data_IF_507678171333
#
_entry.id   IF_507678171333
#
_cell.length_a   1.000
_cell.length_b   1.000
_cell.length_c   1.000
_cell.angle_alpha   90.00
_cell.angle_beta   90.00
_cell.angle_gamma   90.00
#
_symmetry.space_group_name_H-M   'P 1'
#
loop_
_entity.id
_entity.type
_entity.pdbx_description
1 polymer ?
#
# COMPACT_ATOMS: atom_id res chain seq x y z
N UNK A 1 12.40 0.70 -5.68
CA UNK A 1 11.27 1.15 -6.47
C UNK A 1 9.82 0.53 -6.10
N UNK A 2 9.88 -0.84 -5.67
CA UNK A 2 8.86 -1.17 -5.41
C UNK A 2 7.95 -0.76 -4.22
N UNK A 3 8.91 -0.61 -2.88
CA UNK A 3 8.32 0.08 -1.77
C UNK A 3 7.84 1.15 -2.08
N UNK A 4 8.72 2.28 -2.46
CA UNK A 4 8.85 3.57 -3.18
C UNK A 4 7.53 3.90 -4.04
N UNK A 5 6.75 2.94 -4.48
CA UNK A 5 5.68 3.25 -5.74
C UNK A 5 4.85 3.00 -4.58
N UNK A 6 4.62 1.65 -3.75
CA UNK A 6 3.64 1.03 -2.78
C UNK A 6 3.54 2.45 -1.61
N UNK A 7 4.65 3.01 -1.50
CA UNK A 7 4.32 4.24 -0.47
C UNK A 7 3.61 5.38 -1.22
N UNK A 8 3.79 5.71 -2.15
CA UNK A 8 2.91 6.40 -3.20
C UNK A 8 1.75 6.13 -3.44
N UNK A 9 1.24 5.14 -3.35
CA UNK A 9 0.21 4.60 -4.12
C UNK A 9 -0.42 4.63 -2.96
N UNK A 10 -0.18 3.95 -1.39
CA UNK A 10 -0.68 3.95 -0.15
C UNK A 10 -1.50 5.03 0.15
N UNK A 11 -0.63 6.34 0.41
CA UNK A 11 -1.54 8.09 0.44
C UNK A 11 -2.34 8.12 -0.58
N UNK A 12 -2.27 8.01 -2.28
CA UNK A 12 -3.48 7.85 -2.84
C UNK A 12 -4.60 7.04 -2.24
N UNK A 13 -4.17 6.17 -1.83
CA UNK A 13 -5.59 5.20 -2.22
C UNK A 13 -6.23 5.17 -0.63
N UNK A 14 -5.14 6.01 0.58
CA UNK A 14 -5.92 6.49 1.96
C UNK A 14 -6.80 6.96 1.82
N UNK A 15 -7.42 8.00 1.21
CA UNK A 15 -8.57 8.46 0.03
C UNK A 15 -9.73 8.18 -0.55
N UNK A 16 -10.66 7.23 0.05
CA UNK A 16 -11.47 7.42 -1.07
C UNK A 16 -12.26 8.04 -2.13
N UNK A 17 -11.23 8.59 -2.73
CA UNK A 17 -11.77 9.76 -3.88
C UNK A 17 -12.44 9.22 -5.17
N UNK A 18 -12.96 9.91 -5.90
CA UNK A 18 -12.82 9.74 -7.23
C UNK A 18 -11.51 9.45 -8.19
N UNK A 19 -10.34 10.38 -7.89
CA UNK A 19 -9.15 10.47 -8.08
C UNK A 19 -8.19 9.19 -7.77
N UNK A 20 -8.74 8.53 -6.44
CA UNK A 20 -8.31 7.34 -6.32
C UNK A 20 -8.03 6.13 -6.96
N UNK A 21 -10.23 6.13 -7.22
CA UNK A 21 -10.52 5.13 -7.64
C UNK A 21 -10.17 5.37 -9.62
N UNK A 22 -10.36 6.28 -10.65
CA UNK A 22 -9.36 6.47 -11.41
C UNK A 22 -8.17 6.04 -11.71
N UNK A 23 -7.25 5.88 -10.78
CA UNK A 23 -6.08 5.86 -11.01
C UNK A 23 -6.01 4.14 -10.40
N UNK A 24 -6.90 3.85 -9.81
CA UNK A 24 -7.05 2.36 -9.29
C UNK A 24 -7.18 1.77 -10.93
N UNK A 25 -8.69 1.91 -11.70
CA UNK A 25 -9.11 1.62 -12.92
C UNK A 25 -8.15 1.80 -13.91
N UNK A 26 -6.82 2.75 -14.25
CA UNK A 26 -6.02 3.05 -14.43
C UNK A 26 -4.86 2.03 -14.71
N UNK A 27 -4.55 1.56 -13.36
CA UNK A 27 -3.58 0.50 -13.19
C UNK A 27 -4.03 -0.64 -13.60
N UNK A 28 -5.26 -1.27 -13.26
CA UNK A 28 -5.80 -2.18 -13.79
C UNK A 28 -5.68 -2.54 -15.12
N UNK A 29 -6.36 -1.49 -15.52
CA UNK A 29 -6.81 -1.31 -17.29
C UNK A 29 -5.11 -1.55 -17.96
N UNK A 30 -3.78 -1.06 -17.84
CA UNK A 30 -2.81 -1.20 -18.22
C UNK A 30 -2.59 -2.83 -17.83
N UNK A 31 -2.63 -3.18 -16.96
CA UNK A 31 -2.45 -4.62 -16.39
C UNK A 31 -3.16 -5.48 -17.34
N UNK A 32 -4.16 -5.42 -17.71
CA UNK A 32 -5.55 -6.18 -18.15
C UNK A 32 -5.11 -5.89 -19.68
N UNK A 33 -4.76 -4.45 -20.23
CA UNK A 33 -4.21 -4.76 -21.95
C UNK A 33 -2.88 -5.14 -22.23
N UNK A 34 -1.86 -5.31 -20.90
CA UNK A 34 -0.76 -5.90 -21.19
C UNK A 34 -0.64 -7.37 -21.60
N UNK A 35 -1.47 -8.05 -20.39
CA UNK A 35 -1.69 -9.48 -20.75
C UNK A 35 -2.62 -9.82 -22.25
N UNK A 36 -4.01 -8.78 -22.35
CA UNK A 36 -4.76 -9.13 -23.94
C UNK A 36 -3.46 -9.03 -25.02
N UNK A 37 -2.19 -8.36 -25.05
CA UNK A 37 -1.78 -8.07 -25.92
C UNK A 37 -0.21 -8.82 -25.76
N UNK A 38 0.11 -9.73 -24.76
CA UNK A 38 0.85 -10.81 -24.55
C UNK A 38 1.15 -11.93 -25.62
N UNK A 39 2.01 -12.87 -25.87
CA UNK A 39 2.17 -13.81 -26.26
C UNK A 39 1.45 -15.06 -26.08
N UNK A 40 0.80 -14.60 -25.04
CA UNK A 40 0.12 -16.45 -24.64
C UNK A 40 -0.97 -16.61 -24.98
N UNK A 41 -1.07 -18.25 -24.71
CA UNK A 41 -2.55 -18.81 -25.10
C UNK A 41 -3.80 -18.08 -24.49
N UNK A 42 -5.00 -17.90 -25.38
CA UNK A 42 -6.28 -17.53 -24.74
C UNK A 42 -6.52 -17.81 -23.21
N UNK A 43 -6.31 -19.29 -22.93
CA UNK A 43 -6.71 -19.55 -21.11
C UNK A 43 -5.66 -19.17 -20.51
N UNK A 44 -4.53 -19.04 -20.70
CA UNK A 44 -3.63 -18.49 -19.91
C UNK A 44 -3.69 -17.03 -19.54
N UNK A 45 -4.15 -16.46 -20.60
CA UNK A 45 -4.34 -14.56 -20.50
C UNK A 45 -5.66 -14.45 -19.34
N UNK A 46 -6.77 -15.72 -20.34
CA UNK A 46 -7.86 -15.67 -18.98
C UNK A 46 -7.77 -15.96 -17.58
N UNK A 47 -6.76 -16.85 -17.56
CA UNK A 47 -6.34 -16.77 -16.04
C UNK A 47 -5.92 -15.74 -15.04
N UNK A 48 -4.96 -15.46 -16.24
CA UNK A 48 -4.14 -14.15 -15.43
C UNK A 48 -5.32 -13.14 -15.32
N UNK A 49 -5.97 -12.67 -16.02
CA UNK A 49 -7.64 -11.02 -16.22
C UNK A 49 -8.01 -11.73 -14.80
N UNK A 50 -8.13 -12.74 -14.56
CA UNK A 50 -8.95 -13.19 -13.43
C UNK A 50 -8.30 -12.79 -12.14
N UNK A 51 -6.94 -13.26 -12.17
CA UNK A 51 -5.88 -13.09 -11.22
C UNK A 51 -5.99 -11.96 -10.85
N UNK A 52 -5.92 -10.60 -11.73
CA UNK A 52 -5.69 -9.04 -11.53
C UNK A 52 -6.96 -9.05 -11.07
N UNK A 53 -8.11 -9.54 -11.82
CA UNK A 53 -9.18 -9.02 -10.71
C UNK A 53 -9.50 -9.69 -9.84
N UNK A 54 -9.22 -10.67 -9.16
CA UNK A 54 -9.46 -11.46 -8.01
C UNK A 54 -8.64 -10.75 -6.75
N UNK A 55 -7.55 -10.32 -7.21
CA UNK A 55 -6.61 -9.28 -6.55
C UNK A 55 -6.59 -8.00 -6.40
N UNK A 56 -7.00 -7.00 -7.55
CA UNK A 56 -7.41 -6.02 -7.91
C UNK A 56 -8.84 -5.28 -7.92
N UNK A 57 -9.33 -5.22 -7.44
CA UNK A 57 -10.77 -4.80 -8.15
C UNK A 57 -11.81 -3.52 -7.96
N UNK A 58 -12.04 -2.81 -8.85
CA UNK A 58 -13.03 -1.51 -8.29
C UNK A 58 -14.63 -1.81 -8.96
N UNK A 59 -15.64 -0.44 -9.05
CA UNK A 59 -16.79 -1.11 -9.33
C UNK A 59 -16.58 -0.99 -10.83
N UNK A 60 -15.60 -0.43 -11.20
CA UNK A 60 -15.65 -0.54 -12.72
C UNK A 60 -15.25 -1.81 -13.10
N UNK A 61 -14.09 -2.60 -12.50
CA UNK A 61 -13.15 -3.60 -12.93
C UNK A 61 -13.64 -4.79 -11.77
N UNK A 62 -14.92 -5.72 -12.19
CA UNK A 62 -15.27 -6.34 -11.41
C UNK A 62 -15.73 -7.80 -12.07
N UNK A 63 -16.16 -8.78 -11.53
CA UNK A 63 -16.81 -9.58 -12.58
C UNK A 63 -18.57 -9.71 -13.42
N UNK A 64 -18.61 -9.03 -12.42
CA UNK A 64 -20.60 -8.85 -12.82
C UNK A 64 -20.56 -7.11 -13.51
N UNK A 65 -19.48 -6.97 -12.95
CA UNK A 65 -19.65 -5.32 -13.99
C UNK A 65 -20.19 -5.28 -15.34
N UNK A 66 -21.42 -4.42 -15.40
CA UNK A 66 -21.55 -4.74 -16.94
C UNK A 66 -21.45 -3.77 -17.75
N UNK A 67 -20.72 -4.45 -18.94
CA UNK A 67 -20.39 -3.53 -19.51
C UNK A 67 -21.27 -3.17 -20.92
N UNK A 68 -21.38 -2.38 -22.05
CA UNK A 68 -22.68 -1.89 -22.83
C UNK A 68 -21.61 -2.48 -24.19
N UNK A 69 -22.47 -2.86 -25.10
CA UNK A 69 -22.54 -3.20 -26.22
C UNK A 69 -23.37 -2.26 -26.87
N UNK A 70 -22.93 -2.97 -28.22
CA UNK A 70 -24.19 -2.19 -29.65
C UNK A 70 -25.70 -2.88 -29.45
N UNK A 71 -26.36 -2.43 -28.71
CA UNK A 71 -27.88 -3.12 -28.49
C UNK A 71 -28.04 -4.34 -27.88
N UNK A 72 -26.90 -4.43 -27.04
CA UNK A 72 -26.60 -5.39 -25.66
C UNK A 72 -25.72 -5.31 -24.78
N UNK A 73 -25.23 -6.02 -23.54
CA UNK A 73 -25.01 -5.80 -22.77
C UNK A 73 -24.09 -7.27 -22.31
N UNK A 74 -23.26 -7.31 -21.44
CA UNK A 74 -22.44 -8.60 -20.73
C UNK A 74 -21.92 -8.17 -19.59
N UNK A 75 -21.66 -9.36 -18.81
CA UNK A 75 -20.88 -8.80 -18.01
C UNK A 75 -19.14 -9.14 -18.29
N UNK A 76 -18.50 -8.74 -17.18
CA UNK A 76 -17.10 -8.49 -17.22
C UNK A 76 -16.33 -9.99 -17.78
N UNK A 77 -16.83 -10.70 -17.09
CA UNK A 77 -16.88 -12.43 -16.87
C UNK A 77 -17.02 -12.95 -17.89
N UNK A 78 -17.87 -12.26 -18.72
CA UNK A 78 -18.84 -12.83 -20.14
C UNK A 78 -18.22 -12.19 -21.29
N UNK A 79 -17.20 -11.43 -20.91
CA UNK A 79 -16.38 -11.01 -22.23
C UNK A 79 -14.91 -11.75 -22.31
N UNK A 80 -14.85 -12.36 -21.42
CA UNK A 80 -13.49 -13.29 -21.76
C UNK A 80 -14.34 -14.42 -21.48
N UNK A 81 -15.27 -15.46 -22.26
CA UNK A 81 -15.58 -16.23 -22.87
C UNK A 81 -15.00 -16.89 -23.94
N UNK A 82 -14.22 -18.26 -23.83
CA UNK A 82 -13.48 -18.29 -25.30
C UNK A 82 -14.57 -19.42 -26.24
N UNK A 83 -14.82 -18.50 -27.10
CA UNK A 83 -15.31 -19.04 -28.86
C UNK A 83 -14.71 -20.30 -28.86
N UNK A 84 -15.52 -21.32 -30.05
CA UNK A 84 -15.32 -22.46 -30.30
C UNK A 84 -13.99 -22.42 -30.88
N UNK A 85 -13.42 -21.02 -31.95
CA UNK A 85 -12.48 -20.75 -32.20
C UNK A 85 -10.96 -20.83 -31.43
N UNK A 86 -11.52 -21.03 -30.33
CA UNK A 86 -10.17 -20.48 -29.30
C UNK A 86 -9.67 -19.18 -28.97
N UNK A 87 -10.67 -17.84 -29.22
CA UNK A 87 -10.40 -16.64 -28.88
C UNK A 87 -11.64 -16.07 -28.08
N UNK A 88 -11.22 -14.69 -27.60
CA UNK A 88 -12.11 -14.27 -26.47
C UNK A 88 -13.53 -13.80 -27.43
N UNK A 89 -14.86 -14.30 -27.21
CA UNK A 89 -15.74 -14.01 -28.15
C UNK A 89 -16.52 -12.36 -28.11
N UNK A 90 -15.85 -11.16 -26.85
CA UNK A 90 -16.34 -9.81 -27.31
C UNK A 90 -14.91 -9.22 -27.24
N UNK A 91 -13.79 -9.80 -27.57
CA UNK A 91 -12.53 -9.13 -27.87
C UNK A 91 -12.56 -7.66 -27.78
N UNK A 92 -13.16 -7.37 -29.22
CA UNK A 92 -13.40 -5.84 -29.26
C UNK A 92 -14.01 -5.26 -28.07
N UNK A 93 -15.02 -5.15 -27.76
CA UNK A 93 -16.18 -4.78 -26.47
C UNK A 93 -14.87 -4.87 -25.49
N UNK A 94 -14.80 -5.22 -24.93
CA UNK A 94 -13.26 -5.30 -23.47
C UNK A 94 -12.55 -4.98 -23.97
N UNK A 95 -11.66 -4.49 -25.30
CA UNK A 95 -10.87 -3.80 -25.28
C UNK A 95 -11.04 -2.52 -25.57
N UNK A 96 -12.05 -2.16 -25.68
CA UNK A 96 -12.39 -0.45 -25.52
C UNK A 96 -12.99 -0.09 -24.57
N UNK A 97 -13.89 -0.99 -23.47
CA UNK A 97 -14.09 -0.85 -22.63
C UNK A 97 -13.02 -0.25 -21.20
N UNK A 98 -11.51 -1.45 -21.01
CA UNK A 98 -10.63 -1.20 -20.88
C UNK A 98 -9.68 0.26 -21.25
N UNK A 99 -9.48 -0.16 -22.59
CA UNK A 99 -8.99 1.40 -23.46
C UNK A 99 -9.76 2.86 -22.52
N UNK A 100 -10.69 2.80 -22.47
CA UNK A 100 -11.81 4.39 -21.55
C UNK A 100 -11.34 3.98 -20.24
N UNK A 101 -10.51 3.23 -19.93
CA UNK A 101 -9.82 3.47 -18.25
C UNK A 101 -8.79 3.79 -18.16
N UNK A 102 -7.98 4.16 -19.60
CA UNK A 102 -6.60 4.59 -19.12
C UNK A 102 -6.64 6.00 -19.45
N UNK A 103 -6.03 6.47 -18.23
CA UNK A 103 -5.35 7.96 -18.22
C UNK A 103 -4.02 8.34 -17.81
N UNK A 104 -3.66 8.44 -18.68
CA UNK A 104 -1.90 8.71 -18.85
C UNK A 104 -1.72 10.16 -17.75
N UNK A 105 -2.33 10.60 -17.62
CA UNK A 105 -2.11 11.89 -17.13
C UNK A 105 -1.74 11.66 -15.56
N UNK A 106 -2.72 10.93 -15.14
CA UNK A 106 -2.98 10.21 -13.86
C UNK A 106 -1.64 9.90 -13.06
N UNK A 107 -0.82 9.45 -13.65
CA UNK A 107 0.43 8.89 -13.65
C UNK A 107 1.36 9.94 -12.60
N UNK A 108 0.89 11.24 -13.55
CA UNK A 108 2.02 12.44 -12.39
C UNK A 108 1.28 13.01 -11.34
N UNK A 109 -0.04 12.69 -11.08
CA UNK A 109 -0.54 12.73 -9.92
C UNK A 109 0.51 12.64 -8.56
N UNK A 110 1.40 13.94 -8.25
CA UNK A 110 1.99 13.68 -6.66
C UNK A 110 0.62 13.31 -5.30
N UNK A 111 1.41 12.17 -4.61
CA UNK A 111 0.84 11.93 -3.36
C UNK A 111 0.84 13.38 -2.36
N UNK A 112 -0.42 13.56 -1.64
CA UNK A 112 -0.18 14.64 -0.99
C UNK A 112 1.10 13.88 0.51
N UNK A 113 1.91 14.71 0.65
CA UNK A 113 3.03 14.09 1.63
C UNK A 113 2.06 14.27 3.21
N UNK A 114 1.20 14.84 3.73
CA UNK A 114 0.94 14.96 4.99
C UNK A 114 -0.36 13.72 5.02
N UNK A 115 -0.69 12.88 3.70
CA UNK A 115 -1.96 11.92 3.52
C UNK A 115 -1.35 10.96 4.68
N UNK A 116 -2.49 10.80 5.47
CA UNK A 116 -2.19 9.60 6.34
C UNK A 116 -2.59 8.49 5.48
N UNK A 117 -2.19 6.99 6.06
CA UNK A 117 -2.44 5.77 5.09
C UNK A 117 -2.06 5.16 6.51
N UNK A 118 -3.09 3.69 5.94
CA UNK A 118 -3.31 2.92 7.19
C UNK A 118 -2.20 1.37 6.68
N UNK A 119 -1.61 0.52 7.54
CA UNK A 119 -1.54 -0.73 7.19
C UNK A 119 -2.12 -1.61 5.75
N UNK A 120 -3.39 -1.55 6.05
CA UNK A 120 -4.02 -1.90 5.27
C UNK A 120 -4.25 -1.28 3.97
N UNK A 121 -4.22 -0.15 3.74
CA UNK A 121 -3.80 0.67 2.54
C UNK A 121 -2.80 0.45 2.00
N UNK A 122 -1.38 0.30 2.58
CA UNK A 122 -0.40 0.16 2.53
C UNK A 122 -0.51 -1.41 1.44
N UNK A 123 -0.85 -2.52 2.36
CA UNK A 123 -1.26 -4.07 1.71
C UNK A 123 -1.89 -3.74 0.64
N UNK A 124 -3.38 -3.01 0.23
CA UNK A 124 -3.62 -2.65 -0.86
C UNK A 124 -2.83 -2.19 -2.14
N UNK A 125 -2.21 -1.00 -1.90
CA UNK A 125 -1.31 -0.25 -2.58
C UNK A 125 -0.13 -1.52 -2.94
N UNK A 126 0.50 -2.33 -2.02
CA UNK A 126 1.38 -3.32 -2.62
C UNK A 126 1.31 -4.19 -3.64
N UNK A 127 -0.47 -4.51 -3.32
CA UNK A 127 -1.27 -5.68 -4.70
C UNK A 127 -1.38 -4.85 -5.55
N UNK A 128 -1.51 -3.32 -5.57
CA UNK A 128 -1.90 -2.81 -7.33
C UNK A 128 -0.25 -2.19 -7.44
N UNK A 129 0.89 -2.41 -6.58
CA UNK A 129 1.98 -2.10 -7.17
C UNK A 129 2.32 -3.65 -8.02
N UNK A 130 2.53 -4.46 -7.50
CA UNK A 130 2.72 -5.54 -7.82
C UNK A 130 2.31 -6.03 -9.44
N UNK A 131 0.59 -5.82 -9.36
CA UNK A 131 -0.17 -5.92 -10.85
C UNK A 131 0.51 -4.92 -12.14
N UNK A 132 0.93 -3.72 -11.76
CA UNK A 132 1.56 -2.33 -12.61
C UNK A 132 3.04 -2.79 -12.89
N UNK A 133 3.56 -3.43 -12.19
CA UNK A 133 5.56 -3.60 -12.36
C UNK A 133 5.05 -4.75 -13.10
N UNK A 134 3.95 -5.57 -13.53
CA UNK A 134 4.34 -6.43 -14.73
C UNK A 134 5.42 -7.90 -13.70
N UNK A 135 4.57 -7.64 -12.71
CA UNK A 135 4.91 -8.55 -11.51
C UNK A 135 4.54 -10.26 -11.80
N UNK A 136 3.39 -10.74 -12.82
CA UNK A 136 3.12 -11.61 -13.04
C UNK A 136 3.79 -12.69 -13.81
N UNK A 137 4.98 -11.77 -14.55
CA UNK A 137 5.94 -12.22 -15.49
C UNK A 137 7.51 -12.37 -14.85
N UNK A 138 7.44 -12.02 -13.54
CA UNK A 138 8.95 -11.91 -13.12
C UNK A 138 9.02 -12.77 -12.00
N UNK A 139 9.11 -14.15 -11.90
CA UNK A 139 9.15 -14.75 -10.98
C UNK A 139 10.30 -14.83 -9.78
N UNK A 140 11.34 -14.11 -9.57
CA UNK A 140 12.10 -13.44 -8.42
C UNK A 140 11.79 -12.55 -7.62
N UNK A 141 11.14 -11.48 -8.57
CA UNK A 141 10.37 -10.47 -7.88
C UNK A 141 8.69 -11.20 -6.97
N UNK A 142 8.22 -11.83 -8.04
CA UNK A 142 7.24 -12.56 -7.07
C UNK A 142 7.27 -13.41 -5.49
N UNK A 143 8.56 -13.98 -5.57
CA UNK A 143 8.98 -14.68 -4.32
C UNK A 143 9.09 -13.27 -3.09
N UNK A 144 10.04 -12.45 -3.48
CA UNK A 144 10.21 -11.24 -2.66
C UNK A 144 8.77 -10.85 -2.23
N UNK A 145 8.15 -10.38 -3.24
CA UNK A 145 7.00 -9.80 -2.29
C UNK A 145 6.19 -10.83 -1.55
N UNK A 146 5.91 -11.97 -2.08
CA UNK A 146 4.86 -13.08 -1.75
C UNK A 146 5.45 -13.38 -0.07
N UNK A 147 6.82 -12.92 0.09
CA UNK A 147 7.27 -12.81 2.03
C UNK A 147 6.92 -11.71 2.28
N UNK A 148 7.36 -10.62 1.29
CA UNK A 148 6.28 -9.31 1.98
C UNK A 148 4.79 -9.50 2.57
N UNK A 149 4.07 -9.65 1.43
CA UNK A 149 2.94 -10.08 1.58
C UNK A 149 2.57 -10.95 3.06
N UNK A 150 3.41 -11.68 2.91
CA UNK A 150 2.66 -12.78 4.01
C UNK A 150 3.02 -12.49 5.37
N UNK A 151 4.23 -11.37 5.62
CA UNK A 151 4.89 -10.87 6.81
C UNK A 151 3.69 -9.82 7.27
N UNK A 152 3.18 -9.13 6.41
CA UNK A 152 2.29 -8.26 6.07
C UNK A 152 1.05 -8.30 6.36
N UNK A 153 0.37 -9.39 5.97
CA UNK A 153 -0.68 -10.07 6.45
C UNK A 153 -0.38 -10.76 8.22
N UNK A 154 0.73 -10.95 8.47
CA UNK A 154 1.20 -11.87 9.77
C UNK A 154 0.91 -10.38 10.91
N UNK A 155 1.11 -9.10 10.52
CA UNK A 155 0.97 -8.05 11.28
C UNK A 155 -0.04 -7.78 11.03
N UNK A 156 -0.91 -7.40 10.34
CA UNK A 156 -2.42 -7.22 9.86
C UNK A 156 -3.40 -8.04 10.96
N UNK A 157 -3.07 -9.31 11.33
CA UNK A 157 -3.73 -9.93 11.60
C UNK A 157 -3.31 -10.35 13.70
N UNK A 158 -2.29 -9.81 13.88
CA UNK A 158 -1.70 -9.92 15.11
C UNK A 158 -1.90 -8.58 15.98
N UNK A 159 -2.10 -8.72 17.41
CA UNK A 159 -2.36 -7.90 18.31
C UNK A 159 -1.51 -6.76 17.92
N UNK A 160 -0.68 -6.84 17.54
CA UNK A 160 0.49 -5.60 16.89
C UNK A 160 -0.57 -4.74 15.59
N UNK A 161 -0.73 -5.62 15.24
CA UNK A 161 -1.97 -4.32 14.34
C UNK A 161 -2.17 -4.09 14.39
N UNK A 162 -3.27 -3.75 15.26
CA UNK A 162 -4.03 -3.35 16.31
C UNK A 162 -3.09 -1.65 16.38
N UNK A 163 -1.62 -1.56 16.61
CA UNK A 163 -1.37 -0.12 16.17
C UNK A 163 -1.38 0.77 15.12
N UNK A 164 -1.66 -0.14 14.14
CA UNK A 164 -1.58 0.38 12.77
C UNK A 164 -3.19 0.74 12.29
N UNK A 165 -3.68 0.01 12.98
CA UNK A 165 -5.33 0.65 12.34
C UNK A 165 -5.72 1.72 11.81
N UNK A 166 -5.15 2.79 11.90
CA UNK A 166 -5.04 4.61 11.18
C UNK A 166 -6.19 4.67 11.46
N UNK A 167 -6.91 4.98 12.81
CA UNK A 167 -8.33 5.63 13.26
C UNK A 167 -8.03 6.36 13.95
N UNK A 168 -6.21 6.81 14.55
CA UNK A 168 -5.68 7.98 15.52
C UNK A 168 -4.94 8.21 14.40
N UNK A 169 -4.52 9.33 13.82
CA UNK A 169 -3.58 9.83 13.35
C UNK A 169 -2.92 11.39 14.27
N UNK A 170 -1.56 11.19 14.58
CA UNK A 170 -1.29 12.19 15.23
C UNK A 170 0.21 12.82 14.52
N UNK A 171 0.51 14.03 14.57
CA UNK A 171 1.63 14.48 13.72
C UNK A 171 2.35 14.42 14.84
N UNK A 172 3.81 14.48 14.77
CA UNK A 172 4.93 14.18 15.49
C UNK A 172 4.69 15.15 16.48
N UNK A 173 4.72 16.19 16.18
CA UNK A 173 4.61 17.49 17.75
C UNK A 173 3.10 17.21 18.40
N UNK A 174 2.30 16.58 18.14
CA UNK A 174 0.96 16.11 18.79
C UNK A 174 1.28 14.78 19.41
N UNK A 175 1.92 13.98 18.73
CA UNK A 175 2.51 12.77 19.64
C UNK A 175 3.33 13.29 21.17
N UNK A 176 4.61 13.83 20.68
CA UNK A 176 5.52 13.85 21.51
C UNK A 176 4.79 14.75 22.79
N UNK A 177 3.58 16.10 22.47
CA UNK A 177 2.90 16.60 23.39
C UNK A 177 1.88 15.61 24.29
N UNK A 178 1.29 14.78 23.55
CA UNK A 178 0.57 13.63 24.14
C UNK A 178 2.06 13.15 25.17
N UNK A 179 2.22 12.41 24.93
CA UNK A 179 3.52 12.09 25.53
C UNK A 179 4.06 13.08 26.98
N UNK A 180 4.12 13.99 26.95
CA UNK A 180 4.79 15.04 28.11
C UNK A 180 3.69 14.99 28.84
N UNK A 181 2.29 14.58 28.63
CA UNK A 181 0.77 15.29 29.23
C UNK A 181 0.04 14.01 30.01
N UNK A 182 0.01 13.94 31.17
CA UNK A 182 -0.54 13.15 31.80
C UNK A 182 -1.58 13.91 32.93
N UNK A 183 -3.15 13.30 32.80
CA UNK A 183 -3.89 14.09 33.51
C UNK A 183 -3.80 15.58 33.35
N UNK A 184 -3.80 16.23 32.21
CA UNK A 184 -3.44 17.69 32.10
C UNK A 184 -2.38 18.26 32.87
N UNK A 185 -1.64 17.18 33.35
CA UNK A 185 0.06 17.48 34.38
C UNK A 185 1.28 17.25 33.01
N UNK A 186 2.33 18.51 32.96
CA UNK A 186 3.44 17.95 32.36
C UNK A 186 4.22 16.68 32.78
N UNK A 187 4.51 16.03 32.19
CA UNK A 187 5.37 14.78 32.40
C UNK A 187 6.78 15.66 32.83
N UNK A 188 7.15 15.10 34.04
CA UNK A 188 8.98 15.41 33.74
C UNK A 188 9.73 14.54 33.32
N UNK A 189 9.49 13.10 33.79
CA UNK A 189 9.97 11.95 33.04
C UNK A 189 8.55 10.57 32.76
N UNK A 190 9.23 10.47 31.75
CA UNK A 190 8.60 9.27 30.57
C UNK A 190 9.23 7.87 30.82
N UNK A 191 8.18 7.11 31.42
CA UNK A 191 8.94 5.66 31.38
C UNK A 191 8.21 4.91 30.10
N UNK A 192 9.18 4.57 29.08
CA UNK A 192 8.39 3.42 28.08
C UNK A 192 8.94 1.92 28.53
N UNK A 193 8.04 1.01 29.06
CA UNK A 193 8.46 -0.49 29.30
C UNK A 193 8.13 -0.92 27.88
N UNK A 194 9.57 -1.74 27.74
CA UNK A 194 9.64 -2.55 26.54
C UNK A 194 10.00 -4.43 26.61
N UNK A 195 9.41 -4.15 27.95
CA UNK A 195 9.70 -5.90 28.52
C UNK A 195 9.15 -6.95 27.24
N UNK A 196 7.72 -6.64 27.38
CA UNK A 196 7.02 -7.34 26.30
C UNK A 196 6.91 -7.31 24.55
N UNK A 197 8.03 -6.08 24.39
CA UNK A 197 7.86 -6.52 23.17
C UNK A 197 9.36 -7.15 22.74
N UNK A 198 8.91 -7.71 21.29
CA UNK A 198 10.11 -8.26 20.18
C UNK A 198 10.58 -7.78 20.52
N UNK A 199 11.90 -7.96 19.96
CA UNK A 199 12.87 -7.84 20.08
C UNK A 199 13.61 -6.61 18.39
N UNK A 200 12.84 -7.40 17.36
CA UNK A 200 12.67 -6.92 16.01
C UNK A 200 11.66 -5.08 16.47
N UNK A 201 10.72 -5.39 17.09
CA UNK A 201 9.82 -4.32 17.39
C UNK A 201 10.11 -3.23 18.05
N UNK A 202 10.92 -3.76 19.07
CA UNK A 202 11.53 -3.04 19.97
C UNK A 202 12.66 -1.90 19.46
N UNK A 203 13.26 -2.33 18.63
CA UNK A 203 14.38 -1.73 18.11
C UNK A 203 13.67 -0.77 17.00
N UNK A 204 12.47 -1.12 16.31
CA UNK A 204 12.17 0.45 15.46
C UNK A 204 11.40 0.92 16.06
N UNK A 205 10.73 0.81 17.51
CA UNK A 205 9.98 1.83 18.26
C UNK A 205 11.07 2.84 18.62
N UNK A 206 12.01 2.39 19.26
CA UNK A 206 13.39 3.24 20.11
C UNK A 206 13.74 4.19 18.96
N UNK A 207 13.93 3.59 17.69
CA UNK A 207 14.41 4.18 16.59
C UNK A 207 13.66 5.21 16.62
N UNK A 208 12.18 4.67 15.82
CA UNK A 208 11.42 6.12 15.85
C UNK A 208 10.80 6.68 16.59
N UNK A 209 11.35 6.31 18.14
CA UNK A 209 11.03 7.81 18.87
C UNK A 209 12.26 8.75 19.39
N UNK A 210 13.50 8.08 18.95
CA UNK A 210 14.51 8.53 18.49
C UNK A 210 14.43 9.88 17.61
N UNK A 211 13.92 9.49 16.65
CA UNK A 211 13.78 10.41 15.46
C UNK A 211 12.41 11.36 15.39
N UNK A 212 11.49 11.07 16.25
CA UNK A 212 10.55 11.85 16.40
C UNK A 212 11.00 13.08 17.48
N UNK A 213 11.48 12.64 18.37
CA UNK A 213 12.26 13.42 19.38
C UNK A 213 13.42 14.81 18.76
N UNK A 214 14.06 14.21 18.00
CA UNK A 214 15.15 15.11 17.21
C UNK A 214 14.19 16.08 16.07
N UNK A 215 13.19 15.49 15.46
CA UNK A 215 12.44 16.05 14.47
C UNK A 215 11.69 17.34 14.71
N UNK A 216 10.91 16.66 16.29
CA UNK A 216 10.57 17.61 17.04
C UNK A 216 11.15 19.17 18.16
N UNK A 217 12.10 18.70 18.39
CA UNK A 217 13.43 19.53 18.57
C UNK A 217 14.10 20.65 17.67
N UNK A 218 14.11 19.87 16.25
CA UNK A 218 13.89 20.95 15.23
C UNK A 218 13.09 21.87 14.87
N UNK A 219 11.67 21.23 15.19
CA UNK A 219 10.60 22.12 15.02
C UNK A 219 10.16 23.00 15.94
N UNK A 220 10.94 23.46 17.00
CA UNK A 220 10.56 24.21 18.20
C UNK A 220 10.91 26.22 17.10
N UNK A 221 10.09 27.02 17.33
CA UNK A 221 10.62 28.10 17.07
C UNK A 221 12.49 28.91 17.74
N UNK A 222 12.40 28.47 18.70
CA UNK A 222 14.19 28.34 19.32
C UNK A 222 14.15 26.81 19.60
N UNK A 223 15.24 26.40 18.33
CA UNK A 223 15.75 24.98 18.13
C UNK A 223 16.34 24.52 19.70
N UNK A 224 15.67 23.37 20.11
CA UNK A 224 16.72 22.57 21.11
C UNK A 224 16.25 23.58 22.77
N UNK A 225 15.25 24.65 22.61
CA UNK A 225 14.55 25.19 23.88
C UNK A 225 14.04 24.41 25.15
N UNK A 226 13.79 23.32 24.70
CA UNK A 226 13.24 22.03 25.50
C UNK A 226 14.68 20.86 25.11
N UNK A 227 15.58 21.23 25.90
CA UNK A 227 16.16 19.62 26.53
C UNK A 227 15.44 18.19 26.71
N UNK A 228 15.73 17.28 25.69
CA UNK A 228 15.62 15.92 26.11
C UNK A 228 16.67 14.82 26.30
N UNK A 229 16.28 14.21 27.47
CA UNK A 229 17.73 13.33 28.23
C UNK A 229 17.24 12.11 27.58
N UNK A 230 17.83 10.97 26.78
CA UNK A 230 17.07 10.20 26.56
C UNK A 230 18.01 8.95 27.45
N UNK A 231 17.35 8.05 28.16
CA UNK A 231 18.26 7.03 28.82
C UNK A 231 17.92 5.65 28.31
N UNK A 232 18.29 5.29 27.95
CA UNK A 232 18.43 3.33 26.46
C UNK A 232 19.04 2.45 27.73
N UNK A 233 18.25 2.21 28.41
CA UNK A 233 18.65 0.80 29.72
C UNK A 233 18.76 -0.27 28.31
N UNK A 234 19.96 -1.50 28.76
CA UNK A 234 20.13 -2.61 27.70
C UNK A 234 20.34 -2.00 26.14
N UNK A 235 20.77 -0.93 25.97
CA UNK A 235 20.93 -0.23 24.51
C UNK A 235 21.60 -1.05 23.52
N UNK A 236 22.34 -2.03 23.86
CA UNK A 236 22.81 -3.10 22.81
C UNK A 236 21.67 -3.99 22.21
N UNK A 237 20.36 -3.89 22.88
CA UNK A 237 19.18 -4.79 22.10
C UNK A 237 18.74 -3.87 20.86
N UNK A 238 19.31 -2.64 20.89
CA UNK A 238 18.76 -1.55 20.12
C UNK A 238 19.35 -1.02 19.01
N UNK A 239 21.14 -0.73 19.40
CA UNK A 239 21.64 -0.50 18.70
C UNK A 239 22.43 -1.04 18.45
N UNK A 240 22.74 -1.90 17.27
CA UNK A 240 23.48 -2.26 16.50
C UNK A 240 24.01 -1.76 15.32
N UNK A 241 25.53 -2.27 15.19
CA UNK A 241 26.09 -1.73 14.16
C UNK A 241 25.69 -2.21 13.04
N UNK A 242 24.89 -1.89 12.03
CA UNK A 242 24.63 -2.13 10.48
C UNK A 242 26.01 -2.39 10.35
N UNK A 243 26.35 -3.45 9.95
CA UNK A 243 27.78 -4.41 9.15
C UNK A 243 27.00 -4.39 8.23
N UNK A 244 27.51 -2.97 7.78
CA UNK A 244 27.43 -2.75 5.79
C UNK A 244 28.04 -4.06 4.95
N UNK A 245 27.91 -4.82 4.79
CA UNK A 245 28.23 -6.02 3.92
C UNK A 245 27.56 -6.08 2.28
#
# INVERSE_FOLDING_TARGET
PILERTLKLSKIFATDSPESRKYKNHLIAKALLAVLFSSETTAQKKNEIFTIIETCHTPEFNFDTTIQGLGYTRSFSECFEIDSNGYFGESVLITEYILKNINDEIENIAPDENAFYSLLDFSKALEFTLISEGFLHNDTLVDDASILKVRLTTILHSEVGNYFDGTKHYTNTEFIDALKSFNGKKAQIININLEDVDDIYAKVIVKIMCKFLFDYSKSLEQRASIPFHLFLEEAHRYIQKDNDT
#
